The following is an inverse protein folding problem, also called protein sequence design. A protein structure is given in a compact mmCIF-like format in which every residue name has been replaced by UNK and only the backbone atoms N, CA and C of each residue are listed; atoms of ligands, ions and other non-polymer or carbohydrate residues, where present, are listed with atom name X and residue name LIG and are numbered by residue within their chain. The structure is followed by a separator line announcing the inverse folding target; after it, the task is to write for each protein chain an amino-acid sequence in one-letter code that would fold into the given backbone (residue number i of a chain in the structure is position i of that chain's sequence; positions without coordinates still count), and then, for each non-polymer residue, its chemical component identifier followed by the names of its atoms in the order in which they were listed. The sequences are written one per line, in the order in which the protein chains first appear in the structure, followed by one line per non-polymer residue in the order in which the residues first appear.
data_IF_851907800590
#
_entry.id   IF_851907800590
#
_cell.length_a   1.000
_cell.length_b   1.000
_cell.length_c   1.000
_cell.angle_alpha   90.00
_cell.angle_beta   90.00
_cell.angle_gamma   90.00
#
_symmetry.space_group_name_H-M   'P 1'
#
loop_
_entity.id
_entity.type
_entity.pdbx_description
1 polymer ?
#
# COMPACT_ATOMS: atom_id res chain seq x y z
N UNK A 1 6.45 -20.40 -18.60
CA UNK A 1 8.14 -20.11 -18.65
C UNK A 1 7.95 -19.07 -17.37
N UNK A 2 9.24 -19.57 -16.22
CA UNK A 2 9.26 -18.67 -15.28
C UNK A 2 9.95 -17.35 -15.49
N UNK A 3 9.43 -16.48 -14.86
CA UNK A 3 9.83 -15.24 -14.90
C UNK A 3 11.49 -14.74 -14.61
N UNK A 4 12.26 -14.18 -15.50
CA UNK A 4 13.59 -13.78 -15.06
C UNK A 4 13.29 -13.33 -13.87
N UNK A 5 13.97 -13.55 -12.18
CA UNK A 5 13.99 -13.18 -11.39
C UNK A 5 15.33 -12.05 -11.40
N UNK A 6 16.43 -12.20 -11.66
CA UNK A 6 17.54 -11.75 -11.65
C UNK A 6 17.80 -10.01 -11.22
N UNK A 7 16.66 -9.26 -12.22
CA UNK A 7 16.67 -8.02 -11.35
C UNK A 7 16.10 -7.46 -9.68
N UNK A 8 15.73 -8.46 -9.21
CA UNK A 8 15.44 -8.74 -7.65
C UNK A 8 16.42 -8.62 -7.06
N UNK A 9 17.89 -8.92 -7.63
CA UNK A 9 18.95 -9.00 -6.74
C UNK A 9 19.52 -7.11 -6.56
N UNK A 10 19.29 -7.01 -5.23
CA UNK A 10 19.58 -5.19 -4.81
C UNK A 10 18.76 -4.53 -5.34
N UNK A 11 17.19 -5.30 -5.42
CA UNK A 11 15.77 -4.30 -5.66
C UNK A 11 16.05 -3.77 -4.15
N UNK A 12 14.97 -2.12 -3.85
CA UNK A 12 14.77 -1.89 -2.51
C UNK A 12 13.49 -2.58 -2.31
N UNK A 13 12.65 -2.91 -3.41
CA UNK A 13 10.71 -2.98 -3.26
C UNK A 13 10.64 -3.68 -4.67
N UNK A 14 9.31 -3.87 -4.55
CA UNK A 14 8.81 -4.26 -5.85
C UNK A 14 7.53 -4.04 -5.78
N UNK A 15 6.52 -3.37 -6.47
CA UNK A 15 5.31 -2.62 -7.23
C UNK A 15 4.51 -3.69 -8.10
N UNK A 16 3.54 -4.59 -7.59
CA UNK A 16 3.23 -5.67 -8.57
C UNK A 16 1.50 -5.02 -8.98
N UNK A 17 1.38 -4.58 -10.34
CA UNK A 17 0.27 -3.70 -11.08
C UNK A 17 -0.21 -4.40 -12.02
N UNK A 18 -0.09 -5.77 -12.50
CA UNK A 18 -0.82 -6.75 -13.25
C UNK A 18 -1.99 -7.20 -12.47
N UNK A 19 -2.60 -8.37 -13.15
CA UNK A 19 -4.14 -8.69 -12.45
C UNK A 19 -3.62 -9.30 -11.20
N UNK A 20 -4.59 -10.13 -10.46
CA UNK A 20 -4.55 -9.96 -9.38
C UNK A 20 -4.00 -11.66 -9.12
N UNK A 21 -4.13 -12.52 -10.19
CA UNK A 21 -3.05 -13.79 -10.15
C UNK A 21 -2.13 -13.67 -10.76
N UNK A 22 -1.60 -12.95 -11.65
CA UNK A 22 -0.22 -12.75 -11.92
C UNK A 22 0.54 -11.78 -10.54
N UNK A 23 0.31 -11.10 -9.82
CA UNK A 23 0.25 -10.55 -8.96
C UNK A 23 0.72 -11.35 -7.79
N UNK A 24 -0.23 -12.51 -7.38
CA UNK A 24 0.25 -13.26 -6.54
C UNK A 24 1.01 -14.45 -6.79
N UNK A 25 1.00 -14.50 -8.50
CA UNK A 25 2.37 -15.73 -8.81
C UNK A 25 3.37 -15.12 -8.84
N UNK A 26 3.88 -13.26 -8.63
CA UNK A 26 4.60 -12.69 -8.79
C UNK A 26 5.40 -12.84 -7.32
N UNK A 27 4.50 -12.61 -6.66
CA UNK A 27 4.46 -12.47 -4.88
C UNK A 27 5.34 -13.36 -4.84
N UNK A 28 4.40 -14.84 -4.74
CA UNK A 28 5.07 -16.19 -4.41
C UNK A 28 6.24 -16.38 -5.03
N UNK A 29 6.59 -16.12 -5.96
CA UNK A 29 7.57 -16.31 -7.18
C UNK A 29 9.18 -15.86 -6.56
N UNK A 30 8.94 -14.15 -5.82
CA UNK A 30 9.83 -13.30 -5.58
C UNK A 30 9.60 -13.62 -3.98
N UNK A 31 9.19 -14.17 -3.11
CA UNK A 31 9.55 -15.18 -1.94
C UNK A 31 10.56 -16.14 -1.56
N UNK A 32 9.63 -17.18 -3.02
CA UNK A 32 10.52 -18.77 -2.85
C UNK A 32 11.86 -18.72 -3.35
N UNK A 33 12.23 -16.92 -4.28
CA UNK A 33 13.51 -17.26 -4.47
C UNK A 33 14.57 -16.06 -3.64
N UNK A 34 13.43 -15.61 -2.20
CA UNK A 34 14.56 -15.15 -1.52
C UNK A 34 14.51 -13.72 -1.29
N UNK A 35 13.44 -13.23 -2.24
CA UNK A 35 13.46 -11.78 -1.96
C UNK A 35 12.72 -11.70 -0.56
N UNK A 36 13.33 -10.70 0.52
CA UNK A 36 12.96 -9.70 1.57
C UNK A 36 12.95 -8.74 1.67
N UNK A 37 12.61 -8.12 0.24
CA UNK A 37 12.25 -6.31 0.62
C UNK A 37 10.65 -6.57 0.83
N UNK A 38 10.71 -4.93 0.60
CA UNK A 38 8.82 -4.61 0.74
C UNK A 38 8.42 -5.21 -0.57
N UNK A 39 6.81 -5.83 -0.64
CA UNK A 39 6.67 -6.12 -2.00
C UNK A 39 4.72 -5.35 -1.66
N UNK A 40 4.74 -4.45 -2.41
CA UNK A 40 3.41 -3.69 -2.54
C UNK A 40 2.70 -4.01 -3.88
N UNK A 41 1.33 -4.80 -3.85
CA UNK A 41 0.38 -5.25 -4.43
C UNK A 41 -0.86 -4.27 -4.98
N UNK A 42 -1.09 -4.14 -6.39
CA UNK A 42 -2.08 -3.28 -6.71
C UNK A 42 -3.52 -5.04 -6.74
N UNK A 43 -4.36 -4.94 -6.18
CA UNK A 43 -5.56 -5.49 -6.59
C UNK A 43 -6.88 -5.03 -7.38
N UNK A 44 -7.28 -5.66 -8.06
CA UNK A 44 -9.00 -5.39 -9.01
C UNK A 44 -9.85 -5.57 -7.68
N UNK A 45 -9.96 -6.70 -7.34
CA UNK A 45 -11.07 -7.47 -6.59
C UNK A 45 -10.70 -6.97 -5.04
N UNK A 46 -11.11 -5.98 -3.78
CA UNK A 46 -11.06 -6.49 -2.73
C UNK A 46 -10.72 -7.48 -1.74
N UNK A 47 -11.73 -8.17 -2.05
CA UNK A 47 -12.03 -9.71 -1.69
C UNK A 47 -10.29 -10.28 -1.89
N UNK A 48 -9.43 -10.34 -2.64
CA UNK A 48 -8.25 -10.70 -3.11
C UNK A 48 -7.10 -10.04 -2.14
N UNK A 49 -7.00 -9.00 -1.47
CA UNK A 49 -7.10 -7.94 -0.05
C UNK A 49 -5.87 -9.22 0.61
N UNK A 50 -6.61 -10.46 1.64
CA UNK A 50 -6.08 -10.77 2.87
C UNK A 50 -5.34 -12.36 1.32
N UNK A 51 -5.52 -13.09 0.69
CA UNK A 51 -4.82 -14.08 0.08
C UNK A 51 -3.74 -12.94 -0.53
N UNK A 52 -3.61 -12.13 -1.10
CA UNK A 52 -2.40 -11.41 -1.22
C UNK A 52 -1.74 -11.43 0.02
N UNK A 53 -1.88 -10.99 0.36
CA UNK A 53 -0.98 -10.77 1.80
C UNK A 53 -0.57 -11.68 2.82
N UNK A 54 -1.54 -13.13 2.18
CA UNK A 54 -1.05 -14.59 2.52
C UNK A 54 0.41 -14.82 1.65
N UNK A 55 -0.02 -14.35 0.49
CA UNK A 55 1.27 -14.69 -0.58
C UNK A 55 2.42 -14.20 -0.03
N UNK A 56 2.34 -13.15 1.03
CA UNK A 56 3.96 -12.41 1.36
C UNK A 56 4.08 -11.04 0.68
N UNK A 57 2.58 -10.10 0.50
CA UNK A 57 2.65 -8.75 -0.12
C UNK A 57 2.86 -8.19 1.53
N UNK A 58 3.22 -7.27 1.39
CA UNK A 58 3.27 -6.17 2.84
C UNK A 58 2.15 -5.19 2.48
N UNK A 59 1.76 -4.61 1.44
CA UNK A 59 1.01 -3.91 1.28
C UNK A 59 0.06 -4.50 0.33
N UNK A 60 -1.34 -3.94 0.53
CA UNK A 60 -2.06 -4.13 -0.55
C UNK A 60 -2.78 -3.32 -0.93
N UNK A 61 -3.46 -2.87 -2.15
CA UNK A 61 -3.83 -1.12 -2.10
C UNK A 61 -5.00 -2.10 -3.52
N UNK A 62 -6.18 -1.04 -3.44
CA UNK A 62 -7.29 -1.41 -4.02
C UNK A 62 -7.56 -0.11 -5.04
N UNK A 63 -7.04 0.66 -5.85
CA UNK A 63 -6.93 1.81 -6.49
C UNK A 63 -8.22 2.64 -6.93
N UNK A 64 -8.63 1.62 -7.91
CA UNK A 64 -10.08 2.02 -8.31
C UNK A 64 -11.10 1.95 -7.16
N UNK A 65 -11.37 1.46 -6.06
CA UNK A 65 -12.00 1.40 -5.05
C UNK A 65 -11.74 2.87 -3.99
N UNK A 66 -10.54 3.03 -3.64
CA UNK A 66 -10.22 4.31 -2.88
C UNK A 66 -10.93 5.20 -4.03
N UNK A 67 -10.57 5.15 -5.03
CA UNK A 67 -11.00 6.48 -6.14
C UNK A 67 -12.20 6.69 -5.87
N UNK A 68 -13.25 5.16 -6.00
CA UNK A 68 -14.89 5.46 -5.97
C UNK A 68 -15.19 6.05 -4.88
N UNK A 69 -14.59 5.77 -4.06
CA UNK A 69 -14.77 6.27 -2.28
C UNK A 69 -14.66 7.65 -2.53
N UNK A 70 -13.52 8.02 -2.49
CA UNK A 70 -12.81 9.39 -2.44
C UNK A 70 -14.26 10.29 -3.67
N UNK A 71 -14.59 9.93 -4.94
CA UNK A 71 -15.65 10.44 -5.44
C UNK A 71 -16.50 10.06 -4.49
N UNK A 72 -16.97 9.66 -4.15
CA UNK A 72 -18.11 9.26 -3.69
C UNK A 72 -18.59 10.45 -2.60
N UNK A 73 -17.35 10.66 -1.32
CA UNK A 73 -17.51 11.17 -0.60
C UNK A 73 -17.35 12.78 -0.83
N UNK A 74 -16.48 13.54 -1.97
CA UNK A 74 -16.96 14.58 -2.55
C UNK A 74 -18.09 14.77 -2.84
N UNK A 75 -18.55 14.02 -3.92
CA UNK A 75 -20.35 14.03 -4.12
C UNK A 75 -21.30 14.26 -3.06
N UNK A 76 -21.43 13.55 -2.22
CA UNK A 76 -22.05 13.18 -0.93
C UNK A 76 -21.53 14.75 -0.39
N UNK A 77 -20.31 14.90 0.22
CA UNK A 77 -20.40 16.40 0.54
C UNK A 77 -20.72 17.56 0.02
N UNK A 78 -20.91 17.25 -1.12
CA UNK A 78 -22.01 18.52 -1.83
C UNK A 78 -23.15 18.06 -1.45
N UNK A 79 -23.91 17.02 -1.35
CA UNK A 79 -25.60 16.84 -1.08
C UNK A 79 -25.32 16.79 0.38
N UNK A 80 -24.52 16.60 1.81
CA UNK A 80 -25.04 16.99 3.36
C UNK A 80 -23.09 17.04 3.44
N UNK A 81 -23.24 18.44 4.16
CA UNK A 81 -22.22 18.62 4.84
C UNK A 81 -21.46 17.67 6.23
N UNK A 82 -21.14 16.70 5.68
CA UNK A 82 -20.47 16.27 6.70
C UNK A 82 -19.20 15.96 6.14
N UNK A 83 -17.41 16.32 6.25
CA UNK A 83 -16.34 16.10 5.46
C UNK A 83 -15.87 14.67 6.25
N UNK A 84 -15.79 13.47 5.67
CA UNK A 84 -14.89 12.38 5.80
C UNK A 84 -14.02 11.87 5.00
N UNK A 85 -12.95 11.73 4.60
CA UNK A 85 -12.18 10.65 3.90
C UNK A 85 -10.80 11.32 3.10
N UNK A 86 -11.07 12.57 2.29
CA UNK A 86 -9.82 13.28 1.83
C UNK A 86 -9.69 14.56 2.14
N UNK A 87 -8.74 14.36 3.46
CA UNK A 87 -7.72 15.72 3.40
C UNK A 87 -6.86 16.14 2.13
N UNK A 88 -7.25 16.96 1.40
CA UNK A 88 -6.41 17.37 0.95
C UNK A 88 -5.69 18.34 1.62
N UNK A 89 -4.82 17.98 2.47
CA UNK A 89 -3.81 18.64 3.15
C UNK A 89 -3.49 20.17 2.52
N UNK A 90 -4.12 21.56 2.63
CA UNK A 90 -4.11 22.52 2.03
C UNK A 90 -2.94 22.62 1.50
N UNK A 91 -2.53 23.61 0.85
CA UNK A 91 -0.76 24.32 0.27
C UNK A 91 0.12 24.33 1.37
N UNK A 92 -0.37 23.93 3.08
CA UNK A 92 0.51 24.18 3.78
C UNK A 92 0.78 22.69 4.62
N UNK A 93 -0.08 22.05 4.37
CA UNK A 93 -0.35 20.98 5.29
C UNK A 93 0.58 19.68 4.75
N UNK A 94 1.36 19.21 4.90
CA UNK A 94 1.98 17.54 4.09
C UNK A 94 1.60 16.47 5.47
N UNK A 95 1.96 15.20 5.10
CA UNK A 95 2.03 14.44 5.41
C UNK A 95 3.38 13.54 5.21
N UNK A 96 4.38 13.30 6.20
CA UNK A 96 5.26 12.80 6.58
C UNK A 96 5.39 11.79 7.63
N UNK A 97 6.27 10.61 7.08
CA UNK A 97 6.23 9.27 8.01
C UNK A 97 7.65 9.64 8.47
N UNK A 98 7.73 9.98 10.30
CA UNK A 98 8.79 9.93 11.12
C UNK A 98 9.35 7.92 11.46
N UNK A 99 10.86 8.24 11.54
CA UNK A 99 11.19 6.65 11.69
C UNK A 99 11.28 7.18 13.45
N UNK A 100 11.13 7.06 14.55
CA UNK A 100 11.32 6.72 15.91
C UNK A 100 12.42 6.06 16.44
N UNK A 101 13.53 6.38 16.23
CA UNK A 101 14.76 5.38 16.83
C UNK A 101 14.73 5.30 18.24
N UNK A 102 15.26 4.61 19.35
CA UNK A 102 15.43 4.46 20.60
C UNK A 102 16.08 5.24 21.33
N UNK A 103 17.17 6.00 20.54
CA UNK A 103 17.59 6.64 21.08
C UNK A 103 16.99 8.14 21.19
N UNK A 104 15.57 8.06 20.15
CA UNK A 104 15.07 9.94 19.86
C UNK A 104 14.39 10.25 21.04
N UNK A 105 14.83 11.62 21.68
CA UNK A 105 14.00 12.28 22.92
C UNK A 105 12.69 12.05 22.65
N UNK A 106 11.74 11.79 21.71
CA UNK A 106 10.53 11.26 22.00
C UNK A 106 10.21 10.26 21.97
N UNK A 107 11.33 8.68 22.24
CA UNK A 107 10.52 7.67 22.38
C UNK A 107 10.25 7.30 24.24
N UNK A 108 9.58 6.79 24.06
CA UNK A 108 8.91 6.39 25.24
C UNK A 108 7.86 7.93 26.34
N UNK A 109 8.01 9.07 25.31
CA UNK A 109 6.68 9.86 25.75
C UNK A 109 5.35 9.72 25.20
N UNK A 110 4.28 9.81 26.08
CA UNK A 110 2.79 9.52 25.40
C UNK A 110 2.76 11.02 24.40
N UNK A 111 2.03 10.55 23.58
CA UNK A 111 1.04 11.81 23.41
C UNK A 111 0.24 12.94 23.90
N UNK A 112 0.34 13.99 24.43
CA UNK A 112 -0.53 14.55 25.25
C UNK A 112 -2.16 14.73 24.68
#
# INVERSE_FOLDING_TARGET
EDPDLSNLVGARGLVLNGNDNDNAAMTLSARYHGFTGPIVALVEDPQRRPPMQRAGANAVFTPDHVLAAALAARASARISPRVAGVQHLGQHLEVAELRLRADSPLAGKRQP
#
